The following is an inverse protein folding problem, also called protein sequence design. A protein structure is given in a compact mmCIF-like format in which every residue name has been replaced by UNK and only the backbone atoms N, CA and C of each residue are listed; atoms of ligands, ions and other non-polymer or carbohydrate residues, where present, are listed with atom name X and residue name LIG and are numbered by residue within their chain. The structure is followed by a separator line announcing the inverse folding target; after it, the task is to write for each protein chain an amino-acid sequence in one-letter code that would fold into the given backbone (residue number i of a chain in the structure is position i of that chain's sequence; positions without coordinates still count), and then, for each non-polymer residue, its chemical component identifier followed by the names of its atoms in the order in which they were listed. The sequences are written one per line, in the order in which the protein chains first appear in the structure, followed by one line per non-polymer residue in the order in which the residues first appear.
data_IF_868715256318
#
_entry.id   IF_868715256318
#
_cell.length_a   1.000
_cell.length_b   1.000
_cell.length_c   1.000
_cell.angle_alpha   90.00
_cell.angle_beta   90.00
_cell.angle_gamma   90.00
#
_symmetry.space_group_name_H-M   'P 1'
#
loop_
_entity.id
_entity.type
_entity.pdbx_description
1 polymer ?
#
# COMPACT_ATOMS: atom_id res chain seq x y z
N UNK A 1 -14.61 1.25 26.42
CA UNK A 1 -13.20 1.80 26.32
C UNK A 1 -13.07 2.88 26.30
N UNK A 2 -12.35 3.58 26.32
CA UNK A 2 -12.22 5.25 26.49
C UNK A 2 -11.19 5.26 25.02
N UNK A 3 -11.34 6.77 24.81
CA UNK A 3 -10.05 6.36 23.35
C UNK A 3 -8.68 6.34 24.28
N UNK A 4 -8.62 6.75 25.45
CA UNK A 4 -7.27 6.99 26.06
C UNK A 4 -6.50 5.54 25.96
N UNK A 5 -7.82 4.34 26.42
CA UNK A 5 -7.63 3.25 26.81
C UNK A 5 -7.07 2.11 25.26
N UNK A 6 -8.10 2.69 24.55
CA UNK A 6 -7.80 2.50 22.88
C UNK A 6 -6.22 2.26 22.44
N UNK A 7 -5.71 3.90 22.84
CA UNK A 7 -4.66 4.25 22.16
C UNK A 7 -3.66 3.64 22.83
N UNK A 8 -3.82 3.52 24.32
CA UNK A 8 -2.58 2.57 25.16
C UNK A 8 -2.56 1.38 24.64
N UNK A 9 -3.68 0.59 24.17
CA UNK A 9 -4.35 -0.93 23.64
C UNK A 9 -3.00 -0.87 22.09
N UNK A 10 -3.34 -0.18 21.38
CA UNK A 10 -2.31 0.00 20.17
C UNK A 10 -0.70 0.54 20.13
N UNK A 11 -0.41 0.69 21.30
CA UNK A 11 0.78 1.18 21.55
C UNK A 11 1.49 -0.12 22.08
N UNK A 12 0.74 -0.84 23.17
CA UNK A 12 1.48 -1.81 23.91
C UNK A 12 1.69 -3.17 22.53
N UNK A 13 0.31 -3.36 21.72
CA UNK A 13 0.42 -4.23 20.59
C UNK A 13 1.20 -3.58 19.30
N UNK A 14 1.69 -2.40 19.50
CA UNK A 14 3.01 -2.05 18.40
C UNK A 14 3.86 -2.66 19.11
N UNK A 15 4.67 -2.39 20.40
CA UNK A 15 5.86 -2.85 21.04
C UNK A 15 5.71 -4.36 20.74
N UNK A 16 4.96 -4.67 21.36
CA UNK A 16 4.42 -5.96 21.13
C UNK A 16 5.12 -6.90 19.61
N UNK A 17 4.31 -6.49 18.62
CA UNK A 17 4.78 -6.31 17.37
C UNK A 17 6.23 -6.03 16.83
N UNK A 18 6.72 -5.35 17.29
CA UNK A 18 8.14 -5.22 16.51
C UNK A 18 8.80 -6.14 17.81
N UNK A 19 8.39 -6.36 19.05
CA UNK A 19 9.65 -7.25 19.66
C UNK A 19 9.73 -9.13 19.47
N UNK A 20 8.58 -9.37 18.89
CA UNK A 20 7.97 -10.47 18.09
C UNK A 20 9.05 -10.63 16.79
N UNK A 21 9.39 -9.85 16.00
CA UNK A 21 10.14 -10.20 14.82
C UNK A 21 11.48 -10.30 15.16
N UNK A 22 12.02 -11.15 14.76
CA UNK A 22 13.70 -11.33 14.93
C UNK A 22 14.16 -10.63 14.33
N UNK A 23 15.77 -9.68 14.20
CA UNK A 23 16.70 -8.80 13.76
C UNK A 23 16.88 -9.43 12.76
N UNK A 24 17.09 -9.42 11.17
CA UNK A 24 17.45 -10.78 10.20
C UNK A 24 18.27 -9.50 9.46
N UNK A 25 19.47 -10.32 9.39
CA UNK A 25 20.35 -9.88 8.27
C UNK A 25 19.82 -10.73 6.80
N UNK A 26 19.15 -10.52 6.28
CA UNK A 26 19.68 -10.54 5.09
C UNK A 26 20.73 -10.81 3.76
N UNK A 27 20.97 -11.94 2.67
CA UNK A 27 22.12 -11.43 2.02
C UNK A 27 22.47 -10.27 1.53
N UNK A 28 23.31 -10.12 0.69
CA UNK A 28 23.85 -8.64 0.59
C UNK A 28 23.91 -7.46 1.89
N UNK A 29 23.68 -7.59 2.89
CA UNK A 29 23.49 -6.68 4.06
C UNK A 29 22.64 -6.26 4.05
N UNK A 30 21.18 -6.30 3.68
CA UNK A 30 19.75 -5.87 4.14
C UNK A 30 19.58 -6.03 5.46
N UNK A 31 18.91 -5.57 5.86
CA UNK A 31 18.41 -5.94 7.14
C UNK A 31 16.78 -5.72 7.85
N UNK A 32 16.33 -6.66 8.10
CA UNK A 32 14.79 -6.78 7.84
C UNK A 32 14.11 -6.71 9.31
N UNK A 33 13.95 -5.41 9.42
CA UNK A 33 12.54 -5.17 11.03
C UNK A 33 12.10 -4.40 11.12
N UNK A 34 11.03 -4.29 11.51
CA UNK A 34 9.43 -3.55 11.76
C UNK A 34 9.93 -2.45 11.97
N UNK A 35 11.40 -1.75 12.71
CA UNK A 35 11.77 -0.14 13.16
C UNK A 35 12.39 0.63 12.31
N UNK A 36 13.42 -0.87 11.60
CA UNK A 36 14.63 -0.18 10.50
C UNK A 36 14.85 -1.46 9.47
N UNK A 37 15.71 -0.70 8.22
CA UNK A 37 15.82 -1.70 7.52
C UNK A 37 17.60 -1.41 7.14
N UNK A 38 18.50 -0.27 8.36
CA UNK A 38 19.75 -0.37 7.78
C UNK A 38 20.84 -1.31 8.57
N UNK A 39 21.99 -1.81 8.13
CA UNK A 39 22.79 -2.06 8.63
C UNK A 39 23.42 -1.82 9.92
N UNK A 40 23.05 -0.10 9.25
CA UNK A 40 24.12 0.78 10.30
C UNK A 40 23.34 1.42 11.35
N UNK A 41 23.75 1.52 12.97
CA UNK A 41 22.54 2.25 13.98
C UNK A 41 23.89 3.22 14.13
N UNK A 42 23.29 4.36 14.94
CA UNK A 42 24.00 5.22 15.62
C UNK A 42 23.95 4.28 17.60
N UNK A 43 25.28 3.96 17.65
CA UNK A 43 25.58 3.14 19.06
C UNK A 43 25.58 4.61 20.19
N UNK A 44 24.66 4.22 21.46
CA UNK A 44 24.00 5.27 21.87
C UNK A 44 24.91 6.00 23.08
N UNK A 45 25.78 5.09 23.42
CA UNK A 45 27.28 5.16 24.46
C UNK A 45 28.26 6.01 23.60
N UNK A 46 29.07 5.71 22.53
CA UNK A 46 29.34 6.23 21.80
C UNK A 46 29.68 7.25 20.73
N UNK A 47 27.90 7.20 20.75
CA UNK A 47 27.44 7.79 18.71
C UNK A 47 28.02 7.78 17.81
N UNK A 48 28.64 7.00 17.88
CA UNK A 48 29.37 6.57 16.34
C UNK A 48 28.16 5.55 15.71
N UNK A 49 28.99 5.25 14.01
CA UNK A 49 28.05 4.25 13.32
C UNK A 49 28.60 3.37 13.44
N UNK A 50 28.22 2.24 13.90
CA UNK A 50 28.35 1.36 14.28
C UNK A 50 27.06 -0.01 12.75
N UNK A 51 28.13 -0.88 12.39
CA UNK A 51 27.83 -1.80 11.26
C UNK A 51 27.40 -3.06 12.46
N UNK A 52 25.49 -3.38 12.13
CA UNK A 52 24.96 -4.67 13.06
C UNK A 52 26.07 -5.78 11.93
N UNK A 53 26.41 -6.94 13.05
CA UNK A 53 27.20 -8.65 12.55
C UNK A 53 26.25 -9.24 13.50
N UNK A 54 27.05 -10.71 12.81
CA UNK A 54 26.28 -11.55 14.29
C UNK A 54 26.87 -11.08 15.87
N UNK A 55 28.00 -10.64 16.03
CA UNK A 55 28.45 -10.45 17.07
C UNK A 55 27.68 -9.49 17.60
N UNK A 56 27.33 -8.48 17.01
CA UNK A 56 26.85 -7.08 17.98
C UNK A 56 25.10 -7.00 18.22
N UNK A 57 24.54 -7.95 17.22
CA UNK A 57 23.31 -7.06 16.67
C UNK A 57 21.85 -7.63 17.62
N UNK A 58 22.66 -8.23 18.65
CA UNK A 58 21.84 -9.02 19.76
C UNK A 58 21.49 -7.85 21.02
N UNK A 59 23.08 -7.02 21.23
CA UNK A 59 22.82 -5.80 22.10
C UNK A 59 22.66 -4.60 21.48
N UNK A 60 22.79 -4.49 20.05
CA UNK A 60 22.62 -3.29 19.39
C UNK A 60 21.05 -3.41 18.51
N UNK A 61 20.26 -4.64 18.85
CA UNK A 61 18.61 -4.86 18.75
C UNK A 61 18.27 -3.97 20.12
N UNK A 62 18.70 -4.61 21.33
CA UNK A 62 17.74 -4.12 22.31
C UNK A 62 18.26 -2.56 22.17
N UNK A 63 19.13 -1.97 22.54
CA UNK A 63 19.73 -0.43 22.47
C UNK A 63 18.76 0.24 21.27
N UNK A 64 18.48 -0.27 20.06
CA UNK A 64 17.53 0.55 18.96
C UNK A 64 16.24 0.38 19.60
N UNK A 65 15.91 -0.67 20.33
CA UNK A 65 14.47 -1.16 20.38
C UNK A 65 14.03 -0.05 21.57
N UNK A 66 15.53 -0.19 22.65
CA UNK A 66 14.63 0.81 24.08
C UNK A 66 14.69 2.23 23.63
N UNK A 67 15.54 2.85 22.64
CA UNK A 67 15.07 4.50 22.34
C UNK A 67 13.93 4.34 21.32
N UNK A 68 13.50 3.39 20.53
CA UNK A 68 12.38 3.49 19.69
C UNK A 68 10.99 3.37 20.45
N UNK A 69 11.22 2.26 21.53
CA UNK A 69 9.70 2.34 22.43
C UNK A 69 9.81 3.52 23.25
N UNK A 70 10.54 4.31 23.90
CA UNK A 70 10.65 5.71 24.06
C UNK A 70 9.73 6.57 23.39
N UNK A 71 10.26 6.37 21.57
CA UNK A 71 9.70 7.27 21.13
C UNK A 71 8.55 7.41 20.75
N UNK A 72 8.31 5.76 20.42
CA UNK A 72 6.76 5.00 20.47
C UNK A 72 5.47 5.83 21.93
N UNK A 73 6.39 5.32 22.82
CA UNK A 73 5.74 6.12 23.88
C UNK A 73 5.43 7.04 23.94
N UNK A 74 6.17 8.13 23.86
CA UNK A 74 5.98 9.47 22.86
C UNK A 74 4.85 10.22 22.25
N UNK A 75 4.96 8.92 21.41
CA UNK A 75 3.91 9.50 19.66
C UNK A 75 2.66 9.81 20.62
N UNK A 76 1.78 11.40 19.92
CA UNK A 76 0.64 11.43 20.53
C UNK A 76 -0.48 10.88 19.42
N UNK A 77 -0.33 9.68 18.69
CA UNK A 77 -1.13 9.35 18.13
C UNK A 77 -0.52 8.30 17.57
N UNK A 78 -1.40 7.17 16.44
CA UNK A 78 -1.11 6.10 15.92
C UNK A 78 -0.94 6.32 14.36
N UNK A 79 -0.78 7.86 13.86
CA UNK A 79 -0.47 7.79 12.94
C UNK A 79 1.20 8.56 13.03
N UNK A 80 1.90 8.93 14.06
CA UNK A 80 3.09 9.42 14.51
C UNK A 80 3.80 7.82 14.51
N UNK A 81 3.38 6.58 15.39
CA UNK A 81 3.49 5.60 14.97
C UNK A 81 3.91 5.00 14.03
N UNK A 82 2.84 5.17 13.23
CA UNK A 82 2.99 4.15 11.74
C UNK A 82 4.55 5.29 10.75
N UNK A 83 4.64 6.25 11.60
CA UNK A 83 5.66 6.60 10.82
C UNK A 83 7.13 5.90 10.62
N UNK A 84 7.41 5.77 12.13
CA UNK A 84 8.33 4.51 12.50
C UNK A 84 8.68 3.36 11.92
N UNK A 85 7.01 2.76 11.40
CA UNK A 85 7.11 1.36 10.91
C UNK A 85 7.65 1.19 9.55
N UNK A 86 8.43 0.40 9.53
CA UNK A 86 8.79 0.02 8.17
C UNK A 86 7.91 -0.42 6.82
N UNK A 87 8.25 0.26 5.47
CA UNK A 87 6.69 -0.06 4.74
C UNK A 87 6.01 -1.93 4.53
N UNK A 88 6.99 -2.90 4.40
CA UNK A 88 6.67 -4.20 4.44
C UNK A 88 5.70 -4.44 5.69
N UNK A 89 6.24 -3.85 6.97
CA UNK A 89 5.06 -4.30 8.16
C UNK A 89 3.92 -3.09 8.82
N UNK A 90 3.40 -2.29 8.12
CA UNK A 90 2.67 -1.19 8.07
C UNK A 90 1.00 -2.11 7.79
N UNK A 91 1.12 -2.75 6.62
CA UNK A 91 -0.50 -3.51 6.54
C UNK A 91 -0.92 -4.46 7.35
N UNK A 92 0.46 -5.66 7.71
CA UNK A 92 0.43 -6.54 9.08
C UNK A 92 -0.15 -5.89 10.34
N UNK A 93 0.70 -4.56 10.87
CA UNK A 93 0.11 -3.73 12.26
C UNK A 93 -1.13 -3.01 11.79
N UNK A 94 -1.28 -2.47 10.57
CA UNK A 94 -2.47 -1.85 10.48
C UNK A 94 -3.62 -2.70 10.75
N UNK A 95 -3.65 -3.97 10.38
CA UNK A 95 -4.90 -5.22 10.33
C UNK A 95 -5.01 -5.80 11.79
N UNK A 96 -3.47 -5.64 12.54
CA UNK A 96 -3.47 -5.79 14.15
C UNK A 96 -4.18 -5.16 14.95
N UNK A 97 -3.98 -3.84 14.60
CA UNK A 97 -4.35 -2.68 15.43
C UNK A 97 -6.16 -2.25 15.21
N UNK A 98 -6.12 -2.80 13.96
CA UNK A 98 -8.37 -2.49 13.74
C UNK A 98 -9.02 -2.24 14.65
N UNK A 99 -8.91 -3.33 15.75
CA UNK A 99 -10.40 -3.39 16.73
C UNK A 99 -10.54 -2.56 17.46
N UNK A 100 -9.42 -1.68 17.79
CA UNK A 100 -9.04 -0.70 18.36
C UNK A 100 -9.03 0.82 17.71
N UNK A 101 -9.49 0.71 16.47
CA UNK A 101 -9.70 1.90 15.66
C UNK A 101 -11.44 2.27 15.24
N UNK A 102 -11.94 3.56 15.27
CA UNK A 102 -13.15 3.83 14.71
C UNK A 102 -12.67 3.29 13.06
N UNK A 103 -13.84 2.90 12.58
CA UNK A 103 -14.04 2.57 10.86
C UNK A 103 -13.53 3.56 9.82
N UNK A 104 -13.52 5.00 10.27
CA UNK A 104 -13.18 6.22 9.49
C UNK A 104 -10.96 6.12 10.11
N UNK A 105 -10.69 6.02 11.12
CA UNK A 105 -9.49 5.89 11.38
C UNK A 105 -8.97 4.90 10.80
N UNK A 106 -9.33 3.49 10.52
CA UNK A 106 -9.04 2.79 9.99
C UNK A 106 -9.40 2.81 8.37
N UNK A 107 -10.08 3.18 7.86
CA UNK A 107 -10.08 3.78 6.20
C UNK A 107 -9.33 4.70 5.75
N UNK A 108 -9.01 5.56 6.30
CA UNK A 108 -8.09 6.30 6.42
C UNK A 108 -6.47 5.74 6.06
N UNK A 109 -6.12 5.07 6.98
CA UNK A 109 -5.18 4.21 7.08
C UNK A 109 -4.88 3.36 5.98
N UNK A 110 -6.11 2.38 5.51
CA UNK A 110 -5.72 1.40 4.24
C UNK A 110 -5.68 2.33 3.30
N UNK A 111 -6.24 3.30 3.14
CA UNK A 111 -6.34 3.98 1.52
C UNK A 111 -4.73 4.61 1.44
N UNK A 112 -4.18 5.28 2.75
CA UNK A 112 -3.24 5.89 2.44
C UNK A 112 -1.74 5.05 2.73
N UNK A 113 -1.86 3.86 3.18
CA UNK A 113 -0.76 2.84 2.86
C UNK A 113 -0.96 2.21 1.30
N UNK A 114 -2.06 1.73 0.60
CA UNK A 114 -2.81 1.20 -0.59
C UNK A 114 -1.27 2.41 -1.71
N UNK A 115 -1.90 3.73 -1.57
CA UNK A 115 -1.49 4.51 -2.52
C UNK A 115 -0.03 5.27 -2.18
N UNK A 116 0.98 4.71 -0.72
CA UNK A 116 1.92 5.02 -0.44
C UNK A 116 2.80 3.79 -0.66
N UNK A 117 2.27 2.70 -0.73
CA UNK A 117 3.03 1.48 -1.06
C UNK A 117 3.65 1.10 -2.54
N UNK A 118 4.86 0.80 -2.61
CA UNK A 118 5.65 1.16 -4.46
C UNK A 118 4.50 -0.67 -4.83
N UNK A 119 4.59 -1.51 -3.98
CA UNK A 119 4.64 -3.36 -4.02
C UNK A 119 3.45 -3.42 -3.09
N UNK A 120 1.98 -3.08 -3.15
CA UNK A 120 0.80 -3.98 -2.04
C UNK A 120 0.64 -5.30 -2.09
N UNK A 121 0.57 -6.49 -3.22
CA UNK A 121 0.72 -7.17 -3.62
C UNK A 121 1.21 -8.05 -3.11
N UNK A 122 2.44 -7.62 -2.05
CA UNK A 122 3.64 -8.49 -1.23
C UNK A 122 2.82 -8.47 -0.06
N UNK A 123 1.53 -7.92 0.29
CA UNK A 123 1.22 -8.80 1.46
C UNK A 123 -0.32 -9.54 1.57
N UNK A 124 -0.09 -9.82 0.27
CA UNK A 124 -1.04 -10.84 -0.38
C UNK A 124 -2.43 -10.28 -0.50
N UNK A 125 -2.91 -10.93 -1.39
CA UNK A 125 -3.98 -10.59 -1.91
C UNK A 125 -5.44 -10.40 -1.27
N UNK A 126 -5.42 -12.14 -0.57
CA UNK A 126 -6.63 -12.11 1.16
C UNK A 126 -6.10 -11.22 2.25
N UNK A 127 -5.37 -10.85 2.10
CA UNK A 127 -4.87 -9.65 3.50
C UNK A 127 -5.23 -8.05 2.73
N UNK A 128 -5.27 -8.18 1.46
CA UNK A 128 -5.30 -6.67 0.88
C UNK A 128 -6.90 -6.85 1.29
N UNK A 129 -8.27 -7.56 0.51
CA UNK A 129 -9.60 -7.95 0.35
C UNK A 129 -9.67 -8.01 1.73
N UNK A 130 -8.99 -8.35 2.79
CA UNK A 130 -9.92 -8.47 3.85
C UNK A 130 -9.65 -6.86 4.74
N UNK A 131 -8.40 -6.10 4.61
CA UNK A 131 -8.00 -4.82 4.61
C UNK A 131 -9.53 -4.23 3.91
N UNK A 132 -10.14 -3.77 2.18
CA UNK A 132 -10.76 -3.26 2.47
C UNK A 132 -12.00 -3.75 2.47
N UNK A 133 -12.87 -4.89 2.82
CA UNK A 133 -14.00 -5.05 2.88
C UNK A 133 -14.32 -4.65 4.37
N UNK A 134 -13.47 -4.15 5.27
CA UNK A 134 -13.61 -3.94 6.15
C UNK A 134 -13.53 -1.76 6.19
N UNK A 135 -13.44 -1.62 5.39
CA UNK A 135 -13.28 -0.04 4.84
C UNK A 135 -15.18 0.56 4.55
N UNK A 136 -14.82 1.85 5.27
CA UNK A 136 -15.92 2.61 4.65
C UNK A 136 -15.96 3.30 3.28
N UNK A 137 -16.38 3.16 1.77
CA UNK A 137 -16.13 3.96 0.93
C UNK A 137 -16.15 5.34 0.98
N UNK A 138 -16.79 5.86 2.32
CA UNK A 138 -16.86 7.05 2.32
C UNK A 138 -15.69 8.15 2.87
N UNK A 139 -14.79 6.90 3.38
CA UNK A 139 -13.65 7.25 4.03
C UNK A 139 -12.35 6.60 3.41
N UNK A 140 -12.88 6.57 2.24
CA UNK A 140 -11.36 6.10 1.18
C UNK A 140 -11.04 6.70 -0.38
N UNK A 141 -12.34 7.52 -0.29
CA UNK A 141 -12.51 8.80 -1.61
C UNK A 141 -12.75 9.73 -1.05
N UNK A 142 -11.42 10.73 -1.79
CA UNK A 142 -11.88 12.11 -1.98
C UNK A 142 -13.24 12.52 -2.36
N UNK A 143 -13.25 13.67 -2.34
CA UNK A 143 -14.68 14.30 -3.01
C UNK A 143 -14.65 14.00 -4.31
N UNK A 144 -13.44 14.91 -4.77
CA UNK A 144 -13.08 14.50 -6.61
C UNK A 144 -13.52 12.81 -6.91
N UNK A 145 -13.08 12.43 -6.05
CA UNK A 145 -12.50 10.40 -6.51
C UNK A 145 -14.66 9.92 -6.35
N UNK A 146 -15.09 10.59 -5.15
CA UNK A 146 -16.26 10.20 -5.12
C UNK A 146 -17.50 10.38 -6.08
N UNK A 147 -17.13 11.47 -6.86
CA UNK A 147 -17.71 12.32 -7.67
C UNK A 147 -17.70 11.59 -9.27
N UNK A 148 -15.96 11.21 -9.34
CA UNK A 148 -16.36 9.85 -10.43
C UNK A 148 -16.27 8.66 -9.97
N UNK A 149 -16.39 7.87 -9.32
CA UNK A 149 -16.99 7.03 -8.56
C UNK A 149 -19.04 7.07 -8.92
N UNK A 150 -19.46 8.34 -8.18
CA UNK A 150 -20.89 8.02 -8.71
C UNK A 150 -20.88 8.30 -10.31
N UNK A 151 -20.11 8.86 -11.00
CA UNK A 151 -20.83 8.53 -12.55
C UNK A 151 -20.18 7.49 -13.01
N UNK A 152 -19.66 6.76 -12.43
CA UNK A 152 -19.91 5.49 -13.14
C UNK A 152 -20.73 4.45 -13.15
N UNK A 153 -21.24 3.69 -14.44
CA UNK A 153 -22.37 3.25 -14.37
C UNK A 153 -22.44 1.82 -13.95
N UNK A 154 -23.66 0.77 -13.97
CA UNK A 154 -24.11 -0.43 -12.56
C UNK A 154 -22.89 -1.39 -13.61
N UNK A 155 -22.49 -1.68 -14.39
CA UNK A 155 -21.19 -2.16 -14.83
C UNK A 155 -20.06 -1.30 -15.48
N UNK A 156 -18.90 -1.88 -15.20
CA UNK A 156 -17.99 -1.13 -15.58
C UNK A 156 -16.95 -1.93 -15.86
N UNK A 157 -16.54 -1.45 -16.78
CA UNK A 157 -15.30 -1.72 -17.70
C UNK A 157 -13.95 -1.25 -17.08
N UNK A 158 -13.36 -2.65 -17.45
CA UNK A 158 -12.05 -1.81 -16.76
C UNK A 158 -11.04 -2.61 -17.35
N UNK A 159 -9.87 -2.08 -17.42
CA UNK A 159 -8.55 -2.34 -18.00
C UNK A 159 -7.39 -2.31 -16.81
N UNK A 160 -6.38 -3.40 -17.10
CA UNK A 160 -5.52 -3.50 -16.33
C UNK A 160 -3.79 -4.12 -17.41
N UNK A 161 -3.16 -3.05 -16.85
CA UNK A 161 -1.65 -3.29 -17.44
C UNK A 161 -0.76 -4.58 -16.87
N UNK A 162 -0.37 -5.71 -17.53
CA UNK A 162 0.41 -6.19 -17.04
C UNK A 162 2.03 -6.67 -17.53
N UNK A 163 2.80 -6.70 -16.70
CA UNK A 163 3.93 -7.14 -17.01
C UNK A 163 4.48 -8.28 -16.88
N UNK A 164 5.41 -9.28 -17.31
CA UNK A 164 5.64 -10.61 -17.40
C UNK A 164 5.42 -11.01 -15.38
N UNK A 165 4.67 -12.15 -15.47
CA UNK A 165 4.78 -12.46 -14.08
C UNK A 165 3.81 -11.42 -13.28
N UNK A 166 3.53 -10.96 -13.45
CA UNK A 166 2.33 -9.95 -12.69
C UNK A 166 0.93 -10.93 -12.42
N UNK A 167 0.43 -10.79 -11.08
CA UNK A 167 -0.92 -11.33 -11.11
C UNK A 167 -1.98 -10.64 -11.65
N UNK A 168 -2.79 -11.72 -12.57
CA UNK A 168 -4.07 -11.32 -13.48
C UNK A 168 -5.07 -10.35 -12.58
N UNK A 169 -5.39 -11.77 -11.50
CA UNK A 169 -6.73 -10.65 -11.06
C UNK A 169 -6.25 -10.18 -9.90
N UNK A 170 -5.73 -8.89 -9.99
CA UNK A 170 -5.25 -7.43 -9.32
C UNK A 170 -6.51 -7.19 -8.39
N UNK A 171 -6.08 -6.72 -7.30
CA UNK A 171 -7.13 -5.37 -7.05
C UNK A 171 -7.12 -3.87 -7.48
N UNK A 172 -6.33 -3.59 -8.12
CA UNK A 172 -5.77 -2.39 -8.83
C UNK A 172 -6.42 -2.14 -10.38
N UNK A 173 -7.53 -1.90 -11.16
CA UNK A 173 -7.33 -1.90 -12.44
C UNK A 173 -7.82 -0.47 -12.36
N UNK A 174 -8.03 0.13 -13.89
CA UNK A 174 -8.54 1.61 -14.01
C UNK A 174 -9.48 1.10 -15.37
N UNK A 175 -9.85 2.52 -15.27
CA UNK A 175 -11.49 3.02 -16.43
C UNK A 175 -10.40 3.50 -17.61
N UNK A 176 -9.33 3.51 -17.58
CA UNK A 176 -8.84 4.52 -18.90
C UNK A 176 -7.67 3.19 -19.31
N UNK A 177 -7.90 2.85 -20.81
CA UNK A 177 -7.25 2.34 -21.77
C UNK A 177 -5.56 2.58 -21.98
N UNK A 178 -5.61 3.58 -22.20
CA UNK A 178 -4.05 4.56 -22.60
C UNK A 178 -3.23 4.23 -20.95
N UNK A 179 -4.05 4.04 -19.94
CA UNK A 179 -3.09 4.01 -18.79
C UNK A 179 -2.59 2.67 -18.80
N UNK A 180 -3.56 1.62 -18.70
CA UNK A 180 -3.05 0.46 -18.85
C UNK A 180 -2.30 -0.32 -19.95
N UNK A 181 -2.44 0.39 -21.00
CA UNK A 181 -1.26 -0.08 -21.72
C UNK A 181 -0.05 0.58 -21.15
N UNK A 182 0.09 1.66 -20.72
CA UNK A 182 1.24 2.45 -20.06
C UNK A 182 1.80 1.71 -19.03
N UNK A 183 1.41 1.00 -18.63
CA UNK A 183 1.51 -0.19 -17.66
C UNK A 183 1.60 -1.18 -18.11
N UNK A 184 1.31 -1.96 -19.00
CA UNK A 184 1.65 -2.77 -19.56
C UNK A 184 3.45 -2.39 -20.55
N UNK A 185 3.30 -1.63 -20.77
CA UNK A 185 4.73 -1.26 -21.44
C UNK A 185 5.98 -0.49 -20.72
N UNK A 186 5.59 -0.16 -19.01
CA UNK A 186 6.54 0.59 -18.67
C UNK A 186 8.13 -0.27 -18.61
N UNK A 187 8.82 0.57 -18.93
CA UNK A 187 10.51 0.17 -18.91
C UNK A 187 10.74 -0.37 -20.02
N UNK A 188 10.12 0.09 -21.07
CA UNK A 188 10.51 -0.94 -22.42
C UNK A 188 10.18 -2.12 -22.88
N UNK A 189 9.14 -2.66 -22.12
CA UNK A 189 8.60 -4.13 -22.08
C UNK A 189 7.50 -4.23 -23.42
N UNK A 190 6.99 -5.43 -23.41
CA UNK A 190 5.68 -5.46 -24.53
C UNK A 190 5.20 -6.51 -23.74
N UNK A 191 4.39 -5.59 -22.70
CA UNK A 191 2.86 -5.85 -21.53
C UNK A 191 2.03 -6.90 -22.52
N UNK A 192 0.86 -7.29 -21.50
CA UNK A 192 -0.66 -7.73 -22.02
C UNK A 192 -1.78 -6.69 -21.13
N UNK A 193 -2.59 -6.52 -21.94
CA UNK A 193 -3.89 -5.46 -21.01
C UNK A 193 -4.86 -6.44 -20.93
N UNK A 194 -5.15 -6.39 -19.24
CA UNK A 194 -6.45 -7.35 -19.37
C UNK A 194 -7.62 -5.96 -19.45
N UNK A 195 -8.47 -7.10 -20.11
CA UNK A 195 -9.97 -6.19 -19.43
C UNK A 195 -11.21 -7.41 -19.14
N UNK A 196 -11.74 -6.35 -18.38
CA UNK A 196 -13.05 -7.20 -17.96
C UNK A 196 -14.28 -6.72 -17.35
N UNK A 197 -15.17 -7.05 -17.05
CA UNK A 197 -16.67 -6.15 -16.30
C UNK A 197 -16.60 -6.66 -15.05
N UNK A 198 -16.86 -4.93 -14.26
CA UNK A 198 -17.09 -5.14 -12.90
C UNK A 198 -18.26 -4.75 -12.46
N UNK A 199 -19.10 -5.24 -11.53
CA UNK A 199 -20.11 -4.81 -10.56
C UNK A 199 -20.13 -3.31 -10.06
N UNK A 200 -20.48 -2.00 -10.24
CA UNK A 200 -20.29 -0.72 -9.18
C UNK A 200 -20.01 -1.28 -7.93
N UNK A 201 -20.95 -1.95 -7.56
CA UNK A 201 -20.94 -2.03 -5.71
C UNK A 201 -20.30 -3.23 -5.36
N UNK A 202 -19.31 -3.54 -6.53
CA UNK A 202 -17.88 -4.66 -5.99
C UNK A 202 -16.22 -3.60 -6.39
N UNK A 203 -16.47 -2.56 -6.92
CA UNK A 203 -15.89 -1.49 -6.02
C UNK A 203 -15.55 -0.95 -5.08
N UNK A 204 -14.30 -0.83 -4.40
CA UNK A 204 -13.93 -0.20 -3.01
C UNK A 204 -13.69 1.00 -3.24
N UNK A 205 -12.62 1.63 -4.37
CA UNK A 205 -12.69 2.58 -4.48
C UNK A 205 -12.48 3.15 -6.03
N UNK A 206 -12.55 4.62 -6.16
CA UNK A 206 -11.98 4.72 -7.62
C UNK A 206 -10.89 6.68 -6.89
N UNK A 207 -9.91 6.07 -7.94
CA UNK A 207 -8.91 7.21 -7.21
C UNK A 207 -8.18 7.82 -8.59
N UNK A 208 -8.13 8.90 -8.67
CA UNK A 208 -7.94 10.29 -9.23
C UNK A 208 -6.57 10.41 -9.29
N UNK A 209 -6.19 10.40 -8.28
CA UNK A 209 -4.56 10.84 -8.03
C UNK A 209 -3.74 10.62 -9.26
N UNK A 210 -2.58 10.95 -9.32
CA UNK A 210 -1.41 10.75 -10.59
C UNK A 210 -2.48 10.15 -12.01
N UNK A 211 -3.44 10.86 -11.98
CA UNK A 211 -4.18 10.41 -13.32
C UNK A 211 -3.78 8.93 -13.92
N UNK A 212 -3.85 8.51 -12.89
CA UNK A 212 -4.46 6.90 -13.64
C UNK A 212 -5.69 6.35 -13.40
N UNK A 213 -6.71 7.15 -12.76
CA UNK A 213 -8.05 6.82 -12.37
C UNK A 213 -8.40 5.08 -12.31
N UNK A 214 -7.15 4.95 -11.29
CA UNK A 214 -7.53 3.71 -10.17
C UNK A 214 -8.68 2.89 -9.85
N UNK A 215 -9.41 1.71 -10.36
CA UNK A 215 -10.55 1.53 -9.87
C UNK A 215 -9.88 0.05 -8.86
N UNK A 216 -9.66 0.14 -7.35
CA UNK A 216 -9.59 -0.47 -6.31
C UNK A 216 -10.76 -1.50 -6.11
N UNK A 217 -10.61 -2.63 -6.37
CA UNK A 217 -11.76 -3.67 -6.54
C UNK A 217 -11.50 -4.88 -5.89
N UNK A 218 -12.24 -5.61 -5.88
CA UNK A 218 -12.40 -7.32 -5.26
C UNK A 218 -12.58 -7.98 -6.41
N UNK A 219 -11.17 -8.65 -6.99
CA UNK A 219 -11.25 -9.26 -7.90
C UNK A 219 -12.13 -11.14 -8.06
N UNK A 220 -12.94 -10.89 -7.13
CA UNK A 220 -13.55 -12.48 -7.20
C UNK A 220 -14.81 -12.13 -7.74
N UNK A 221 -15.30 -11.17 -7.89
CA UNK A 221 -16.53 -10.48 -9.01
C UNK A 221 -16.00 -9.93 -10.58
N UNK A 222 -14.84 -10.02 -10.99
CA UNK A 222 -15.05 -9.77 -12.28
C UNK A 222 -15.51 -10.89 -13.32
N UNK A 223 -15.86 -10.67 -13.78
CA UNK A 223 -16.91 -11.10 -15.15
C UNK A 223 -15.62 -10.90 -16.70
N UNK A 224 -16.15 -12.02 -17.53
CA UNK A 224 -15.15 -11.91 -18.85
C UNK A 224 -13.96 -10.99 -18.51
N UNK A 225 -12.88 -11.85 -17.90
CA UNK A 225 -11.43 -11.34 -17.60
C UNK A 225 -11.06 -12.32 -19.20
N UNK A 226 -10.29 -11.17 -19.99
CA UNK A 226 -9.39 -11.67 -21.30
C UNK A 226 -8.61 -10.50 -21.58
N UNK A 227 -7.56 -11.43 -22.23
CA UNK A 227 -6.09 -10.96 -22.72
C UNK A 227 -7.22 -9.20 -23.69
N UNK A 228 -6.74 -8.30 -24.05
CA UNK A 228 -7.21 -7.44 -25.08
C UNK A 228 -6.56 -7.41 -26.30
N UNK A 229 -6.61 -7.83 -27.65
CA UNK A 229 -6.15 -7.88 -28.79
C UNK A 229 -5.73 -5.80 -28.85
N UNK A 230 -5.05 -5.71 -28.79
CA UNK A 230 -4.54 -4.33 -28.84
C UNK A 230 -4.21 -4.06 -30.66
N UNK A 231 -4.30 -5.06 -31.60
CA UNK A 231 -4.97 -4.80 -33.11
C UNK A 231 -6.08 -4.28 -33.49
N UNK A 232 -6.87 -4.38 -32.72
CA UNK A 232 -8.51 -4.43 -32.83
C UNK A 232 -9.13 -3.26 -31.92
N UNK A 233 -8.34 -2.54 -31.37
CA UNK A 233 -9.10 -1.40 -30.29
C UNK A 233 -8.30 0.26 -31.04
N UNK A 234 -8.34 0.92 -31.78
CA UNK A 234 -7.55 2.24 -32.08
C UNK A 234 -8.44 3.84 -31.43
N UNK A 235 -7.14 3.76 -29.95
CA UNK A 235 -7.54 4.82 -30.17
C UNK A 235 -6.03 5.94 -30.35
N UNK A 236 -6.49 6.36 -31.15
CA UNK A 236 -5.18 7.22 -31.60
C UNK A 236 -5.03 8.06 -30.44
N UNK A 237 -3.38 8.79 -30.70
CA UNK A 237 -3.38 9.30 -29.30
C UNK A 237 -3.92 10.62 -29.42
N UNK A 238 -3.82 11.99 -29.26
CA UNK A 238 -4.21 13.01 -28.95
C UNK A 238 -2.90 13.51 -29.10
N UNK A 239 -2.56 14.60 -29.84
CA UNK A 239 -0.77 15.20 -29.91
C UNK A 239 -0.94 15.98 -28.64
N UNK A 240 0.29 15.85 -27.96
CA UNK A 240 0.56 16.35 -26.82
C UNK A 240 0.59 18.11 -27.53
N UNK A 241 0.13 18.99 -26.68
CA UNK A 241 0.29 20.29 -27.03
C UNK A 241 1.39 21.02 -27.33
N UNK A 242 2.65 21.28 -28.32
CA UNK A 242 3.70 22.03 -28.10
C UNK A 242 3.59 23.21 -27.06
N UNK A 243 4.44 23.38 -26.11
CA UNK A 243 4.85 23.70 -25.08
C UNK A 243 5.96 24.99 -26.03
N UNK A 244 5.39 26.16 -26.75
CA UNK A 244 6.14 27.26 -26.84
C UNK A 244 6.56 27.44 -26.30
N UNK A 245 8.11 27.38 -26.06
CA UNK A 245 8.99 28.62 -24.94
C UNK A 245 9.27 29.57 -25.66
N UNK A 246 8.44 30.79 -25.01
CA UNK A 246 8.83 31.99 -24.56
C UNK A 246 9.20 32.62 -23.69
#
# INVERSE_FOLDING_TARGET
MSLSDRYRKMLDMTIDFCDMYPLTVLRYGIVSHPLFTSLTCRDIETGKIVILCPDNIKEQKTKIYDRMSERLTRSPDIGSIMTFIQKPYKIPLLLLLERYMTCKQFSVYAIALWTQTEFPHQNGQKTMMSMFDKTERRHIMTESDREAYDMLPDQVKVYRGLQKDAMKRGLSWTVSLSVAEWFADRFSRKGQVLVAMIPKDRIYAFIKSRHEDEIILNPLHLRSVRILDRSEDPEEPEPEPEIEVT
#
